data_IF_419969309632
#
_entry.id   IF_419969309632
#
_cell.length_a   1.000
_cell.length_b   1.000
_cell.length_c   1.000
_cell.angle_alpha   90.00
_cell.angle_beta   90.00
_cell.angle_gamma   90.00
#
_symmetry.space_group_name_H-M   'P 1'
#
loop_
_entity.id
_entity.type
_entity.pdbx_description
1 polymer ?
#
# COMPACT_ATOMS: atom_id res chain seq x y z
N UNK A 1 27.20 -26.07 38.33
CA UNK A 1 27.47 -25.54 36.76
C UNK A 1 26.21 -24.41 37.10
N UNK A 2 26.41 -23.18 37.18
CA UNK A 2 24.89 -22.26 37.18
C UNK A 2 24.13 -22.31 36.32
N UNK A 3 23.38 -22.59 36.34
CA UNK A 3 21.70 -22.28 35.17
C UNK A 3 21.70 -21.16 35.80
N UNK A 4 21.83 -20.13 34.71
CA UNK A 4 21.68 -18.67 34.23
C UNK A 4 19.45 -18.96 34.44
N UNK A 5 18.80 -18.28 35.30
CA UNK A 5 17.79 -18.01 35.16
C UNK A 5 16.94 -17.39 33.54
N UNK A 6 16.39 -18.40 32.70
CA UNK A 6 16.12 -18.04 31.09
C UNK A 6 15.03 -16.74 31.38
N UNK A 7 15.84 -15.49 30.83
CA UNK A 7 15.22 -14.52 30.55
C UNK A 7 13.52 -14.87 29.95
N UNK A 8 12.65 -14.27 31.18
CA UNK A 8 11.52 -14.44 30.28
C UNK A 8 11.37 -13.70 28.91
N UNK A 9 10.93 -14.25 28.18
CA UNK A 9 10.70 -13.69 26.22
C UNK A 9 10.01 -12.46 26.67
N UNK A 10 10.59 -11.79 26.11
CA UNK A 10 9.72 -10.13 26.10
C UNK A 10 8.44 -9.99 25.11
N UNK A 11 8.06 -10.95 24.44
CA UNK A 11 7.01 -11.48 23.38
C UNK A 11 6.75 -12.66 23.60
N UNK A 12 5.17 -12.58 23.99
CA UNK A 12 4.39 -14.09 23.69
C UNK A 12 4.80 -14.73 22.24
N UNK A 13 4.77 -14.38 20.69
CA UNK A 13 5.20 -14.36 19.89
C UNK A 13 6.35 -14.83 20.18
N UNK A 14 7.23 -15.48 18.72
CA UNK A 14 8.71 -16.19 18.44
C UNK A 14 8.73 -14.63 17.20
N UNK A 15 9.96 -14.27 17.01
CA UNK A 15 10.62 -13.97 15.81
C UNK A 15 9.76 -14.39 14.40
N UNK A 16 10.13 -15.82 14.18
CA UNK A 16 9.93 -15.90 13.00
C UNK A 16 8.35 -16.20 12.86
N UNK A 17 7.24 -16.33 14.26
CA UNK A 17 5.81 -16.22 13.74
C UNK A 17 5.50 -14.56 13.76
N UNK A 18 6.40 -13.66 14.86
CA UNK A 18 5.76 -12.09 13.77
C UNK A 18 6.10 -11.90 12.46
N UNK A 19 7.57 -12.37 11.47
CA UNK A 19 7.65 -12.46 10.78
C UNK A 19 6.37 -13.03 9.75
N UNK A 20 6.34 -14.59 9.60
CA UNK A 20 5.17 -14.50 9.42
C UNK A 20 3.69 -13.89 9.32
N UNK A 21 3.54 -13.74 10.18
CA UNK A 21 2.12 -12.43 10.61
C UNK A 21 1.97 -11.37 9.57
N UNK A 22 3.71 -10.77 9.75
CA UNK A 22 3.62 -9.53 8.92
C UNK A 22 3.41 -9.71 7.34
N UNK A 23 3.87 -11.39 6.76
CA UNK A 23 3.87 -11.81 5.48
C UNK A 23 2.69 -12.11 4.84
N UNK A 24 2.00 -12.26 5.95
CA UNK A 24 0.55 -12.74 5.49
C UNK A 24 -0.75 -11.14 5.67
N UNK A 25 -0.20 -10.21 6.03
CA UNK A 25 -0.31 -8.63 5.94
C UNK A 25 -0.44 -8.19 6.85
N UNK A 26 -0.94 -9.17 8.18
CA UNK A 26 -1.16 -8.27 9.58
C UNK A 26 0.08 -7.12 9.56
N UNK A 27 -0.35 -5.91 10.06
CA UNK A 27 -0.06 -4.16 10.27
C UNK A 27 0.79 -5.04 11.55
N UNK A 28 1.71 -3.84 11.82
CA UNK A 28 3.15 -3.85 13.22
C UNK A 28 2.20 -3.76 14.27
N UNK A 29 0.87 -3.33 14.06
CA UNK A 29 0.07 -2.74 15.46
C UNK A 29 -0.88 -3.53 15.65
N UNK A 30 -1.30 -4.70 14.86
CA UNK A 30 -2.04 -5.99 15.37
C UNK A 30 -1.30 -6.96 15.76
N UNK A 31 0.05 -7.32 15.48
CA UNK A 31 0.71 -8.25 15.81
C UNK A 31 1.72 -7.78 17.35
N UNK A 32 1.67 -6.40 17.14
CA UNK A 32 2.00 -5.81 18.59
C UNK A 32 0.79 -6.46 19.62
N UNK A 33 0.17 -6.14 19.46
CA UNK A 33 -1.34 -6.48 20.15
C UNK A 33 -1.33 -8.22 20.64
N UNK A 34 -1.24 -8.80 19.68
CA UNK A 34 -0.96 -10.47 19.94
C UNK A 34 0.14 -11.19 20.05
N UNK A 35 1.06 -9.81 20.60
CA UNK A 35 2.57 -10.44 20.84
C UNK A 35 2.87 -9.90 22.20
N UNK A 36 1.86 -9.13 22.54
CA UNK A 36 1.59 -7.68 24.04
C UNK A 36 2.87 -7.08 24.15
N UNK A 37 3.24 -6.39 22.79
CA UNK A 37 4.64 -5.83 23.05
C UNK A 37 4.39 -4.66 21.83
N UNK A 38 4.98 -3.72 21.64
CA UNK A 38 4.53 -2.70 21.51
C UNK A 38 5.42 -2.37 19.66
N UNK A 39 4.40 -1.49 18.56
CA UNK A 39 4.45 -2.25 16.86
C UNK A 39 5.84 -1.40 17.16
N UNK A 40 6.73 -0.48 17.84
CA UNK A 40 8.28 -0.20 17.28
C UNK A 40 9.77 -1.28 17.69
N UNK A 41 8.96 -2.30 18.64
CA UNK A 41 9.79 -3.39 19.13
C UNK A 41 9.47 -4.29 17.83
N UNK A 42 8.09 -4.36 17.10
CA UNK A 42 8.06 -5.41 16.26
C UNK A 42 9.15 -4.57 14.98
N UNK A 43 8.70 -3.76 14.55
CA UNK A 43 9.88 -3.07 13.59
C UNK A 43 11.10 -3.03 13.66
N UNK A 44 11.54 -3.03 15.28
CA UNK A 44 13.19 -3.35 15.39
C UNK A 44 13.13 -5.30 15.18
N UNK A 45 12.07 -5.64 15.14
CA UNK A 45 12.68 -7.43 14.74
C UNK A 45 12.28 -7.37 13.64
N UNK A 46 11.69 -6.74 12.55
CA UNK A 46 11.27 -7.20 11.30
C UNK A 46 12.97 -6.74 10.45
N UNK A 47 13.05 -5.19 10.66
CA UNK A 47 14.34 -4.62 10.89
C UNK A 47 15.72 -5.30 11.05
N UNK A 48 15.98 -6.16 11.93
CA UNK A 48 16.84 -6.50 12.78
C UNK A 48 17.35 -8.43 11.79
N UNK A 49 16.06 -8.40 11.21
CA UNK A 49 15.59 -9.88 10.14
C UNK A 49 15.52 -9.91 8.66
N UNK A 50 16.13 -7.77 8.30
CA UNK A 50 15.97 -7.45 6.71
C UNK A 50 14.77 -7.89 6.30
N UNK A 51 13.48 -7.66 6.84
CA UNK A 51 12.54 -7.83 5.82
C UNK A 51 11.85 -6.56 5.55
N UNK A 52 11.62 -6.71 4.35
CA UNK A 52 11.38 -5.12 3.94
C UNK A 52 10.17 -4.71 4.38
N UNK A 53 9.80 -3.76 4.83
CA UNK A 53 8.79 -2.60 4.85
C UNK A 53 8.00 -2.45 3.89
N UNK A 54 6.44 -2.49 4.19
CA UNK A 54 5.61 -2.02 2.94
C UNK A 54 6.04 -0.62 2.69
N UNK A 55 5.62 -0.11 1.56
CA UNK A 55 5.47 1.30 1.91
C UNK A 55 4.68 2.27 2.45
N UNK A 56 5.03 3.25 2.87
CA UNK A 56 4.39 4.05 3.82
C UNK A 56 3.19 4.75 3.12
N UNK A 57 1.79 4.49 3.85
CA UNK A 57 0.36 4.34 3.36
C UNK A 57 -0.02 4.12 2.11
N UNK A 58 0.77 2.42 2.42
CA UNK A 58 0.02 1.60 1.23
C UNK A 58 -0.78 0.86 1.58
N UNK A 59 -1.38 0.76 3.45
CA UNK A 59 -2.56 0.20 4.08
C UNK A 59 -3.73 1.06 3.66
N UNK A 60 -3.37 2.47 3.03
CA UNK A 60 -4.51 3.29 2.85
C UNK A 60 -5.33 3.29 1.96
N UNK A 61 -4.30 2.27 0.76
CA UNK A 61 -4.82 1.89 -0.31
C UNK A 61 -5.57 1.24 -0.70
N UNK A 62 -6.93 1.10 -1.21
CA UNK A 62 -8.15 0.23 -1.22
C UNK A 62 -8.30 0.02 -2.54
N UNK A 63 -7.59 0.17 -3.87
CA UNK A 63 -8.00 -0.02 -5.20
C UNK A 63 -6.12 -0.08 -5.52
N UNK A 64 -6.20 -0.62 -7.03
CA UNK A 64 -4.91 -1.31 -7.32
C UNK A 64 -5.16 -0.40 -8.50
N UNK A 65 -4.17 0.41 -9.11
CA UNK A 65 -3.91 0.80 -10.38
C UNK A 65 -2.28 0.45 -10.72
N UNK A 66 -2.36 0.67 -12.45
CA UNK A 66 -0.49 0.45 -12.61
C UNK A 66 0.56 1.62 -11.75
N UNK A 67 1.08 1.76 -11.28
CA UNK A 67 2.03 2.50 -10.55
C UNK A 67 3.26 2.85 -12.03
N UNK A 68 3.34 2.09 -13.13
CA UNK A 68 4.57 2.18 -13.42
C UNK A 68 3.97 2.75 -14.50
N UNK A 69 2.72 2.55 -15.18
CA UNK A 69 1.70 2.62 -17.06
C UNK A 69 2.29 4.36 -17.43
N UNK A 70 2.85 5.43 -16.49
CA UNK A 70 3.29 6.46 -16.99
C UNK A 70 5.20 6.81 -16.87
N UNK A 71 5.89 5.21 -16.98
CA UNK A 71 7.26 5.30 -16.98
C UNK A 71 7.67 4.87 -18.30
N UNK A 72 6.46 3.91 -19.33
CA UNK A 72 7.12 4.07 -20.31
C UNK A 72 6.38 5.12 -21.34
N UNK A 73 6.52 5.59 -22.77
CA UNK A 73 6.22 6.12 -23.44
C UNK A 73 5.71 5.68 -24.32
N UNK A 74 4.28 5.67 -24.62
CA UNK A 74 3.53 4.98 -25.62
C UNK A 74 2.58 6.17 -26.24
N UNK A 75 1.97 6.47 -27.68
CA UNK A 75 1.16 6.42 -28.03
C UNK A 75 -0.31 6.86 -26.97
N UNK A 76 -0.76 5.64 -26.75
CA UNK A 76 -1.69 5.53 -25.56
C UNK A 76 -1.28 6.31 -23.66
N UNK A 77 -0.20 6.07 -23.41
CA UNK A 77 0.37 6.96 -22.77
C UNK A 77 0.40 8.49 -22.69
N UNK A 78 0.87 9.07 -24.00
CA UNK A 78 0.72 10.29 -24.08
C UNK A 78 -0.48 11.01 -24.45
N UNK A 79 -1.89 10.45 -25.10
CA UNK A 79 -3.10 10.65 -25.22
C UNK A 79 -3.46 10.58 -23.52
N UNK A 80 -3.14 9.79 -22.76
CA UNK A 80 -4.10 9.84 -21.63
C UNK A 80 -3.00 10.73 -20.62
N UNK A 81 -1.89 11.21 -21.02
CA UNK A 81 -1.20 12.43 -20.31
C UNK A 81 -1.73 13.76 -20.76
N UNK A 82 -2.08 13.79 -22.09
CA UNK A 82 -3.06 14.74 -22.26
C UNK A 82 -4.31 15.16 -21.68
N UNK A 83 -4.90 14.17 -21.93
CA UNK A 83 -6.09 14.09 -21.05
C UNK A 83 -5.87 14.39 -19.81
N UNK A 84 -4.86 14.13 -19.06
CA UNK A 84 -5.21 14.29 -17.48
C UNK A 84 -4.78 15.92 -17.36
N UNK A 85 -3.73 16.45 -17.72
CA UNK A 85 -3.41 17.76 -18.10
C UNK A 85 -4.64 18.48 -18.43
N UNK A 86 -5.46 17.82 -19.48
CA UNK A 86 -6.86 19.19 -19.98
C UNK A 86 -8.08 18.67 -18.87
N UNK A 87 -8.09 18.00 -18.06
CA UNK A 87 -9.45 17.31 -17.78
C UNK A 87 -9.37 16.89 -16.25
N UNK A 88 -8.15 16.64 -15.79
CA UNK A 88 -7.97 16.50 -14.56
C UNK A 88 -8.14 17.38 -13.59
N UNK A 89 -8.31 17.24 -12.66
CA UNK A 89 -8.32 17.91 -11.22
C UNK A 89 -7.26 17.44 -10.26
N UNK A 90 -6.49 18.09 -10.32
CA UNK A 90 -4.65 18.12 -9.62
C UNK A 90 -5.35 19.23 -8.38
N UNK A 91 -5.64 18.77 -7.13
CA UNK A 91 -5.72 19.57 -5.61
C UNK A 91 -4.06 19.70 -5.70
N UNK A 92 -3.38 21.21 -5.24
CA UNK A 92 -2.01 21.11 -4.98
C UNK A 92 -1.71 20.69 -3.75
N UNK A 93 -2.68 20.37 -2.67
CA UNK A 93 -2.16 19.35 -1.28
C UNK A 93 -2.45 18.09 -1.56
N UNK A 94 -2.66 17.51 -2.44
CA UNK A 94 -3.23 16.04 -2.75
C UNK A 94 -2.25 15.46 -3.57
N UNK A 95 -2.08 14.38 -3.24
CA UNK A 95 -1.29 13.32 -4.40
C UNK A 95 -2.21 12.56 -4.84
N UNK A 96 -3.62 13.21 -5.23
CA UNK A 96 -4.67 12.62 -5.97
C UNK A 96 -4.83 12.81 -7.49
N UNK A 97 -5.60 12.40 -8.32
CA UNK A 97 -6.25 12.03 -9.89
C UNK A 97 -7.07 12.07 -9.69
N UNK A 98 -8.57 12.65 -9.75
CA UNK A 98 -9.56 12.61 -10.38
C UNK A 98 -9.79 12.47 -11.59
N UNK A 99 -10.93 11.85 -11.85
CA UNK A 99 -11.39 11.77 -13.63
C UNK A 99 -12.91 11.74 -13.53
N UNK A 100 -14.05 13.27 -14.08
CA UNK A 100 -15.27 13.16 -13.74
C UNK A 100 -15.12 13.54 -15.57
N UNK A 101 -15.85 12.36 -16.34
CA UNK A 101 -16.81 12.80 -17.32
C UNK A 101 -17.84 12.42 -17.77
N UNK A 102 -18.72 13.21 -18.78
CA UNK A 102 -20.11 12.62 -19.19
C UNK A 102 -20.32 11.22 -19.17
N UNK A 103 -19.30 11.18 -20.79
CA UNK A 103 -18.76 9.82 -21.71
C UNK A 103 -18.50 8.74 -20.71
N UNK A 104 -19.03 7.82 -20.20
CA UNK A 104 -18.39 6.71 -19.29
C UNK A 104 -17.62 5.81 -19.61
N UNK A 105 -17.92 5.83 -21.26
CA UNK A 105 -16.79 4.81 -21.83
C UNK A 105 -15.41 5.34 -22.11
N UNK A 106 -14.85 6.85 -22.17
CA UNK A 106 -13.41 7.53 -21.60
C UNK A 106 -13.39 6.71 -20.27
N UNK A 107 -13.97 6.60 -19.65
CA UNK A 107 -13.58 6.58 -17.99
C UNK A 107 -13.11 4.77 -18.05
N UNK A 108 -14.05 4.12 -18.72
CA UNK A 108 -13.94 3.18 -18.81
C UNK A 108 -12.32 2.18 -19.37
N UNK A 109 -12.04 3.01 -20.96
CA UNK A 109 -10.83 3.28 -21.67
C UNK A 109 -9.72 3.61 -20.51
N UNK A 110 -10.03 4.79 -19.94
CA UNK A 110 -8.97 5.12 -19.44
C UNK A 110 -8.57 3.87 -18.19
N UNK A 111 -9.66 3.60 -17.25
CA UNK A 111 -9.15 2.48 -16.25
C UNK A 111 -8.63 1.05 -16.87
N UNK A 112 -9.23 0.43 -17.79
CA UNK A 112 -8.98 -0.33 -18.64
C UNK A 112 -7.11 -0.42 -18.64
N UNK A 113 -6.65 0.99 -19.44
CA UNK A 113 -5.47 1.33 -20.35
C UNK A 113 -4.86 1.29 -18.85
N UNK A 114 -4.98 1.97 -18.06
CA UNK A 114 -4.45 2.25 -16.62
C UNK A 114 -4.32 0.70 -15.83
N UNK A 115 -5.01 0.04 -15.69
CA UNK A 115 -4.96 -1.56 -15.03
C UNK A 115 -5.70 -1.05 -13.46
N UNK A 116 -6.78 -0.14 -13.71
CA UNK A 116 -7.31 0.19 -12.26
C UNK A 116 -8.41 -0.56 -11.76
N UNK A 117 -8.43 -0.93 -10.46
CA UNK A 117 -9.44 -1.49 -10.27
C UNK A 117 -10.91 -0.44 -9.56
N UNK A 118 -10.43 0.87 -10.00
CA UNK A 118 -11.05 1.81 -8.88
C UNK A 118 -12.77 1.25 -9.55
N UNK A 119 -13.56 1.81 -9.21
CA UNK A 119 -15.15 1.91 -9.45
C UNK A 119 -15.09 3.01 -10.18
N UNK A 120 -15.99 2.89 -11.21
CA UNK A 120 -16.37 4.19 -11.79
C UNK A 120 -17.93 4.33 -11.34
N UNK A 121 -18.37 5.29 -10.94
CA UNK A 121 -18.98 6.34 -9.82
C UNK A 121 -19.86 7.19 -10.16
N UNK A 122 -21.11 7.26 -10.09
CA UNK A 122 -22.07 8.27 -10.66
C UNK A 122 -22.16 9.31 -9.54
N UNK A 123 -22.14 10.59 -9.82
CA UNK A 123 -22.03 11.56 -8.71
C UNK A 123 -23.38 11.67 -8.73
N UNK A 124 -24.08 11.72 -7.76
CA UNK A 124 -25.56 12.31 -7.56
C UNK A 124 -25.52 13.43 -7.26
#
# INVERSE_FOLDING_TARGET
MNEFPNKRSKSILTQNEIIALYLEGYSTSEIGSFSNVSARYIRSILNKNQVEMRPIGSWKRKFKVNENYFKTWSNNMAYILGFFMADGCMVQDQQTISFAQKEKYILMQIKDVIESTHPIIQNP
#
